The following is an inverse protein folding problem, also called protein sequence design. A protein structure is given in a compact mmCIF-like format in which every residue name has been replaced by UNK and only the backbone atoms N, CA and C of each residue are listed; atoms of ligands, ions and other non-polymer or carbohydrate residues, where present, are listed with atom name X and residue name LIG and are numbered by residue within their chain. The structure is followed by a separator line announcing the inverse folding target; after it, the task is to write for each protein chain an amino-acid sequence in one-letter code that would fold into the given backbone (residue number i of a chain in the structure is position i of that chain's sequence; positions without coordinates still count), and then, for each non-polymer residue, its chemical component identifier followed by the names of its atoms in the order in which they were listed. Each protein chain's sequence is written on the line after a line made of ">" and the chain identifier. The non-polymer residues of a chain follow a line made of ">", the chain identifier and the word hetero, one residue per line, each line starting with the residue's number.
data_IF_069541563372
#
_entry.id   IF_069541563372
#
_cell.length_a   1.000
_cell.length_b   1.000
_cell.length_c   1.000
_cell.angle_alpha   90.00
_cell.angle_beta   90.00
_cell.angle_gamma   90.00
#
_symmetry.space_group_name_H-M   'P 1'
#
loop_
_entity.id
_entity.type
_entity.pdbx_description
1 polymer ?
#
# COMPACT_ATOMS: atom_id res chain seq x y z
N UNK A 1 -4.13 -6.46 0.78
CA UNK A 1 -2.92 -7.63 0.58
C UNK A 1 -4.82 -8.76 1.20
N UNK A 2 -4.75 -9.43 -0.13
CA UNK A 2 -5.97 -10.02 -0.74
C UNK A 2 -5.60 -11.69 -0.62
N UNK A 3 -4.15 -12.07 -1.00
CA UNK A 3 -3.05 -13.57 -0.72
C UNK A 3 -3.32 -14.00 -0.03
N UNK A 4 -2.88 -13.10 1.13
CA UNK A 4 -2.26 -13.70 2.49
C UNK A 4 -3.84 -13.74 3.35
N UNK A 5 -4.10 -12.70 3.79
CA UNK A 5 -5.16 -12.41 4.75
C UNK A 5 -6.45 -12.48 4.34
N UNK A 6 -6.77 -13.01 3.43
CA UNK A 6 -8.01 -13.31 2.68
C UNK A 6 -8.01 -14.78 2.11
N UNK A 7 -6.98 -14.99 1.82
CA UNK A 7 -6.73 -16.42 0.76
C UNK A 7 -6.36 -17.64 1.29
N UNK A 8 -5.65 -17.33 2.42
CA UNK A 8 -4.84 -18.48 3.31
C UNK A 8 -5.75 -18.56 4.91
N UNK A 9 -6.23 -17.48 4.96
CA UNK A 9 -7.01 -17.49 6.37
C UNK A 9 -6.27 -17.62 7.77
N UNK A 10 -5.07 -17.12 7.00
CA UNK A 10 -3.85 -16.65 8.61
C UNK A 10 -4.43 -15.30 9.04
N UNK A 11 -3.96 -15.97 10.40
CA UNK A 11 -4.16 -14.57 11.56
C UNK A 11 -3.05 -13.45 11.00
N UNK A 12 -3.33 -12.12 11.52
CA UNK A 12 -1.95 -11.19 11.42
C UNK A 12 -0.82 -11.32 11.23
N UNK A 13 -0.85 -11.91 12.85
CA UNK A 13 0.44 -12.13 13.35
C UNK A 13 1.21 -13.54 12.81
N UNK A 14 0.94 -14.56 12.21
CA UNK A 14 0.96 -15.80 11.59
C UNK A 14 1.37 -15.48 10.02
N UNK A 15 1.07 -14.20 9.23
CA UNK A 15 1.21 -13.76 7.88
C UNK A 15 1.96 -12.46 8.63
N UNK A 16 2.57 -12.25 9.39
CA UNK A 16 3.72 -11.29 9.63
C UNK A 16 4.95 -12.16 10.01
N UNK A 17 4.95 -13.29 10.87
CA UNK A 17 6.14 -14.18 11.41
C UNK A 17 6.66 -14.99 9.96
N UNK A 18 5.73 -14.89 8.63
CA UNK A 18 6.31 -15.69 7.25
C UNK A 18 6.96 -15.32 6.82
N UNK A 19 8.12 -15.59 6.49
CA UNK A 19 9.16 -15.35 5.60
C UNK A 19 8.55 -15.24 4.10
N UNK A 20 8.71 -14.10 2.97
CA UNK A 20 8.35 -14.03 2.00
C UNK A 20 8.45 -14.75 1.13
N UNK A 21 9.10 -16.20 1.31
CA UNK A 21 10.10 -17.32 0.75
C UNK A 21 8.78 -18.28 0.90
N UNK A 22 8.39 -18.53 2.26
CA UNK A 22 7.42 -19.32 2.98
C UNK A 22 6.21 -18.89 2.37
N UNK A 23 6.06 -17.18 1.99
CA UNK A 23 4.11 -17.03 1.69
C UNK A 23 3.97 -17.42 0.41
N UNK A 24 5.27 -17.40 -0.86
CA UNK A 24 4.88 -17.99 -2.19
C UNK A 24 5.04 -18.85 -2.22
N UNK A 25 5.48 -19.98 -1.35
CA UNK A 25 5.45 -21.22 -1.73
C UNK A 25 3.73 -22.01 -1.28
N UNK A 26 3.21 -21.19 0.00
CA UNK A 26 1.95 -21.39 0.70
C UNK A 26 0.24 -20.89 -0.56
N UNK A 27 1.36 -19.82 -1.64
CA UNK A 27 -0.13 -19.08 -2.51
C UNK A 27 0.43 -20.13 -4.26
N UNK A 28 0.86 -21.16 -4.09
CA UNK A 28 1.42 -21.84 -5.24
C UNK A 28 1.86 -20.89 -6.34
N UNK A 29 3.16 -21.77 -7.27
CA UNK A 29 3.47 -21.00 -8.15
C UNK A 29 3.27 -19.95 -9.05
N UNK A 30 1.76 -19.06 -8.72
CA UNK A 30 1.00 -18.59 -9.88
C UNK A 30 0.68 -17.27 -9.09
N UNK A 31 0.82 -16.94 -7.81
CA UNK A 31 0.36 -15.84 -7.22
C UNK A 31 1.31 -14.43 -7.26
N UNK A 32 2.53 -14.60 -7.89
CA UNK A 32 3.48 -13.20 -7.67
C UNK A 32 2.87 -12.82 -8.85
N UNK A 33 1.81 -11.91 -9.40
CA UNK A 33 1.71 -11.21 -9.70
C UNK A 33 2.83 -10.53 -9.93
N UNK A 34 3.71 -10.28 -11.33
CA UNK A 34 4.96 -9.37 -11.75
C UNK A 34 5.40 -8.54 -10.82
N UNK A 35 6.48 -8.27 -10.43
CA UNK A 35 6.32 -7.14 -9.16
C UNK A 35 6.61 -6.09 -10.02
N UNK A 36 6.47 -4.75 -9.28
CA UNK A 36 6.10 -3.48 -10.19
C UNK A 36 7.90 -3.37 -10.58
N UNK A 37 7.70 -2.64 -11.89
CA UNK A 37 9.14 -2.62 -12.37
C UNK A 37 9.59 -0.98 -11.59
N UNK A 38 10.75 -1.20 -11.61
CA UNK A 38 10.84 0.59 -11.22
C UNK A 38 10.76 1.43 -11.74
N UNK A 39 10.16 1.55 -12.59
CA UNK A 39 9.67 2.77 -13.78
C UNK A 39 7.92 2.89 -13.47
N UNK A 40 7.47 1.44 -13.01
CA UNK A 40 6.15 1.86 -12.48
C UNK A 40 5.91 1.57 -11.04
N UNK A 41 6.55 1.99 -10.01
CA UNK A 41 6.76 2.52 -8.90
C UNK A 41 7.08 4.14 -9.32
N UNK A 42 8.21 4.44 -9.76
CA UNK A 42 8.12 5.69 -10.25
C UNK A 42 6.82 6.73 -10.37
N UNK A 43 6.06 5.98 -11.03
CA UNK A 43 5.14 6.20 -12.00
C UNK A 43 4.09 6.89 -10.62
N UNK A 44 3.65 6.10 -10.12
CA UNK A 44 3.22 5.77 -8.42
C UNK A 44 3.73 7.01 -7.55
N UNK A 45 4.42 7.19 -7.56
CA UNK A 45 5.21 8.44 -6.55
C UNK A 45 4.71 9.42 -7.30
N UNK A 46 5.12 9.95 -8.34
CA UNK A 46 4.71 10.64 -9.45
C UNK A 46 3.48 11.05 -9.24
N UNK A 47 2.39 10.48 -8.92
CA UNK A 47 0.60 10.31 -8.95
C UNK A 47 0.32 10.90 -7.52
N UNK A 48 1.05 9.87 -6.76
CA UNK A 48 0.69 10.12 -5.34
C UNK A 48 1.96 10.74 -4.46
N UNK A 49 2.36 11.96 -4.27
CA UNK A 49 3.52 12.60 -3.91
C UNK A 49 3.10 12.68 -2.20
N UNK A 50 4.51 11.81 -1.16
CA UNK A 50 4.19 11.85 0.12
C UNK A 50 4.11 13.48 0.64
N UNK A 51 3.74 14.80 0.08
CA UNK A 51 3.92 16.24 0.39
C UNK A 51 2.51 16.20 1.38
N UNK A 52 2.78 17.01 2.48
CA UNK A 52 2.02 17.41 3.44
C UNK A 52 0.68 17.92 2.13
N UNK A 53 -0.33 17.66 2.44
CA UNK A 53 -1.57 18.45 1.60
C UNK A 53 -1.62 20.28 2.37
N UNK A 54 -1.09 20.93 1.31
CA UNK A 54 -1.72 22.67 1.65
C UNK A 54 -2.29 22.70 2.53
N UNK A 55 -1.24 23.61 3.90
CA UNK A 55 -2.24 23.85 4.90
C UNK A 55 -3.48 24.79 4.70
N UNK A 56 -4.57 24.41 4.64
CA UNK A 56 -5.63 24.97 4.24
C UNK A 56 -5.04 26.47 5.25
N UNK A 57 -5.34 27.47 4.43
CA UNK A 57 -5.43 29.07 5.06
C UNK A 57 -6.52 29.22 5.94
N UNK A 58 -6.86 28.70 7.24
CA UNK A 58 -7.68 29.64 8.13
C UNK A 58 -7.47 31.03 8.16
N UNK A 59 -8.32 31.46 7.50
CA UNK A 59 -8.19 33.33 6.95
C UNK A 59 -9.09 33.54 6.32
N UNK A 60 -10.47 32.74 5.66
CA UNK A 60 -11.25 33.73 4.91
C UNK A 60 -12.96 33.04 5.90
N UNK A 61 -12.51 33.49 7.44
CA UNK A 61 -13.56 33.76 7.96
C UNK A 61 -13.57 35.17 9.22
N UNK A 62 -13.63 36.29 8.53
CA UNK A 62 -14.18 37.56 9.38
C UNK A 62 -13.84 38.93 8.67
N UNK A 63 -14.84 39.18 8.05
CA UNK A 63 -15.16 40.52 6.74
C UNK A 63 -16.69 40.63 6.75
N UNK A 64 -17.39 41.05 7.84
CA UNK A 64 -18.46 41.47 7.73
C UNK A 64 -18.80 42.62 8.23
N UNK A 65 -19.05 43.80 8.23
CA UNK A 65 -19.90 44.88 8.61
C UNK A 65 -21.30 44.28 8.07
#
# INVERSE_FOLDING_TARGET
>A
MRAGLRGLGLRPREFWALTPAELALMLGEGAARAPLTRAGLAALAARWPDVPGKPKREGDADGQP
#
